data_IF_645020641356
#
_entry.id   IF_645020641356
#
_cell.length_a   1.000
_cell.length_b   1.000
_cell.length_c   1.000
_cell.angle_alpha   90.00
_cell.angle_beta   90.00
_cell.angle_gamma   90.00
#
_symmetry.space_group_name_H-M   'P 1'
#
loop_
_entity.id
_entity.type
_entity.pdbx_description
1 polymer ?
#
# COMPACT_ATOMS: atom_id res chain seq x y z
N UNK A 1 -20.57 35.83 -63.92
CA UNK A 1 -20.21 34.58 -63.20
C UNK A 1 -19.25 34.29 -61.53
N UNK A 2 -19.98 33.50 -60.96
CA UNK A 2 -19.79 33.55 -59.59
C UNK A 2 -18.89 32.51 -59.20
N UNK A 3 -17.82 32.99 -58.67
CA UNK A 3 -16.58 32.39 -58.13
C UNK A 3 -17.08 31.85 -56.63
N UNK A 4 -17.16 30.81 -56.24
CA UNK A 4 -17.31 30.09 -55.28
C UNK A 4 -16.04 29.94 -54.15
N UNK A 5 -15.82 30.23 -53.33
CA UNK A 5 -14.82 30.10 -52.35
C UNK A 5 -14.98 28.80 -51.60
N UNK A 6 -14.38 28.00 -51.10
CA UNK A 6 -14.32 26.77 -50.47
C UNK A 6 -13.53 27.18 -48.95
N UNK A 7 -14.20 27.58 -47.85
CA UNK A 7 -13.98 27.54 -46.88
C UNK A 7 -13.58 26.48 -46.11
N UNK A 8 -12.65 25.83 -46.14
CA UNK A 8 -12.03 24.13 -45.13
C UNK A 8 -12.60 24.68 -43.67
N UNK A 9 -13.09 24.73 -42.70
CA UNK A 9 -13.03 24.80 -41.58
C UNK A 9 -12.05 23.56 -40.55
N UNK A 10 -10.94 23.92 -40.22
CA UNK A 10 -10.21 23.01 -39.46
C UNK A 10 -10.25 22.76 -38.20
N UNK A 11 -11.39 21.93 -37.51
CA UNK A 11 -11.58 21.72 -36.20
C UNK A 11 -10.09 21.04 -35.71
N UNK A 12 -9.61 21.88 -35.33
CA UNK A 12 -8.33 21.77 -33.87
C UNK A 12 -8.98 20.70 -32.78
N UNK A 13 -8.71 19.40 -33.11
CA UNK A 13 -8.88 18.59 -32.02
C UNK A 13 -8.02 18.80 -30.57
N UNK A 14 -8.56 19.49 -29.74
CA UNK A 14 -7.67 19.43 -28.10
C UNK A 14 -8.37 18.14 -27.91
N UNK A 15 -7.05 17.81 -27.92
CA UNK A 15 -6.24 16.12 -27.12
C UNK A 15 -5.96 16.31 -25.72
N UNK A 16 -7.15 16.47 -24.84
CA UNK A 16 -7.07 16.57 -23.58
C UNK A 16 -6.13 15.16 -22.94
N UNK A 17 -4.65 15.61 -22.87
CA UNK A 17 -3.65 14.24 -22.36
C UNK A 17 -4.70 14.49 -20.80
N UNK A 18 -4.73 13.81 -20.46
CA UNK A 18 -5.21 13.69 -19.02
C UNK A 18 -3.52 13.79 -18.19
N UNK A 19 -3.45 15.04 -17.27
CA UNK A 19 -2.24 14.74 -16.56
C UNK A 19 -2.76 13.72 -15.36
N UNK A 20 -1.16 12.66 -15.73
CA UNK A 20 -1.12 11.54 -15.37
C UNK A 20 -0.54 11.98 -13.97
N UNK A 21 -1.32 11.96 -12.84
CA UNK A 21 -1.45 12.95 -11.48
C UNK A 21 0.12 11.45 -11.38
N UNK A 22 1.64 12.37 -11.00
CA UNK A 22 2.49 11.86 -10.25
C UNK A 22 2.06 11.03 -9.18
N UNK A 23 2.38 9.98 -8.97
CA UNK A 23 2.57 8.97 -7.92
C UNK A 23 3.31 10.09 -6.65
N UNK A 24 2.56 10.09 -5.74
CA UNK A 24 3.21 10.76 -4.60
C UNK A 24 4.16 9.86 -3.84
N UNK A 25 5.01 10.76 -3.28
CA UNK A 25 6.53 10.19 -2.76
C UNK A 25 6.65 10.55 -1.30
N UNK A 26 7.09 9.48 -0.67
CA UNK A 26 7.10 9.76 0.84
C UNK A 26 8.12 11.02 1.52
N UNK A 27 7.28 11.45 2.46
CA UNK A 27 7.62 13.10 2.61
C UNK A 27 8.58 12.85 3.95
N UNK A 28 9.85 14.23 4.56
CA UNK A 28 10.55 13.83 4.98
C UNK A 28 9.59 14.18 6.78
N UNK A 29 10.05 13.16 7.95
CA UNK A 29 9.46 13.50 8.89
C UNK A 29 10.80 14.25 9.63
N UNK A 30 10.22 15.67 10.57
CA UNK A 30 11.02 15.97 11.79
C UNK A 30 10.86 15.56 12.81
N UNK A 31 11.79 14.55 13.36
CA UNK A 31 12.49 13.75 14.48
C UNK A 31 12.48 14.46 15.44
N UNK A 32 13.15 15.58 15.22
CA UNK A 32 13.77 16.68 16.57
C UNK A 32 12.54 16.69 17.62
N UNK A 33 11.35 17.03 17.22
CA UNK A 33 10.15 16.84 18.91
C UNK A 33 10.50 15.93 19.51
N UNK A 34 10.67 14.54 19.15
CA UNK A 34 10.83 13.35 20.03
C UNK A 34 11.76 12.46 19.85
N UNK A 35 13.29 13.17 19.37
CA UNK A 35 14.38 12.47 19.00
C UNK A 35 15.29 11.60 20.36
N UNK A 36 15.13 12.28 21.33
CA UNK A 36 15.56 11.73 22.58
C UNK A 36 14.49 11.18 23.04
N UNK A 37 13.63 10.42 22.51
CA UNK A 37 12.59 9.26 22.88
C UNK A 37 13.23 8.01 21.91
N UNK A 38 13.62 8.27 21.08
CA UNK A 38 13.69 7.33 19.82
C UNK A 38 14.80 6.19 20.02
N UNK A 39 14.64 5.06 20.20
CA UNK A 39 15.20 3.71 20.46
C UNK A 39 16.14 3.20 18.95
N UNK A 40 17.34 3.02 18.88
CA UNK A 40 17.80 2.74 17.72
C UNK A 40 18.36 1.30 17.59
N UNK A 41 18.09 0.68 16.95
CA UNK A 41 18.05 -1.20 16.71
C UNK A 41 18.49 -1.56 15.30
N UNK A 42 19.67 -2.66 15.48
CA UNK A 42 19.90 -3.09 14.04
C UNK A 42 19.76 -4.67 14.21
N UNK A 43 19.07 -5.24 12.67
CA UNK A 43 19.25 -6.60 13.15
C UNK A 43 20.35 -6.88 12.30
N UNK A 44 20.47 -8.54 12.28
CA UNK A 44 21.79 -9.11 12.23
C UNK A 44 21.78 -8.86 10.32
N UNK A 45 21.00 -8.79 9.44
CA UNK A 45 20.99 -8.87 8.17
C UNK A 45 21.59 -6.84 7.76
N UNK A 46 21.95 -6.31 9.09
CA UNK A 46 22.34 -4.55 8.69
C UNK A 46 20.93 -3.52 8.47
N UNK A 47 20.22 -4.16 9.18
CA UNK A 47 18.93 -3.03 8.51
C UNK A 47 18.86 -2.53 10.20
N UNK A 48 18.22 -1.15 9.74
CA UNK A 48 18.31 -0.50 11.40
C UNK A 48 16.52 -0.37 11.31
N UNK A 49 16.38 -0.61 12.81
CA UNK A 49 15.17 -0.30 12.95
C UNK A 49 15.11 1.28 13.96
N UNK A 50 14.17 2.43 14.21
CA UNK A 50 14.50 3.70 14.96
C UNK A 50 12.78 3.54 15.56
N UNK A 51 13.06 3.06 16.94
CA UNK A 51 11.31 3.47 17.49
C UNK A 51 11.30 4.15 18.55
N UNK A 52 9.95 4.41 18.53
CA UNK A 52 9.71 5.15 19.91
C UNK A 52 8.42 4.67 20.63
N UNK A 53 8.33 4.13 21.47
CA UNK A 53 7.35 3.61 22.45
C UNK A 53 6.81 5.47 23.91
N UNK A 54 5.87 6.04 23.19
CA UNK A 54 5.39 6.49 24.60
C UNK A 54 4.58 6.15 25.16
N UNK A 55 4.30 6.43 26.23
CA UNK A 55 3.39 6.36 27.33
C UNK A 55 1.46 6.67 26.93
N UNK A 56 1.91 7.45 26.41
CA UNK A 56 0.46 8.38 25.98
C UNK A 56 0.28 8.80 24.59
N UNK A 57 1.12 8.18 23.51
CA UNK A 57 1.23 8.47 22.25
C UNK A 57 1.49 7.32 21.17
N UNK A 58 0.90 7.71 19.90
CA UNK A 58 1.11 6.70 18.78
C UNK A 58 2.79 6.29 18.51
N UNK A 59 3.30 5.52 19.03
CA UNK A 59 4.45 4.89 18.28
C UNK A 59 4.92 5.47 17.04
N UNK A 60 6.21 5.62 16.96
CA UNK A 60 6.56 5.46 15.67
C UNK A 60 7.62 4.24 15.63
N UNK A 61 7.51 3.78 14.09
CA UNK A 61 8.52 2.92 14.50
C UNK A 61 9.00 2.98 12.67
N UNK A 62 10.33 3.14 12.59
CA UNK A 62 11.25 3.63 11.34
C UNK A 62 11.57 2.39 10.89
N UNK A 63 11.57 2.04 9.61
CA UNK A 63 12.78 0.74 8.98
C UNK A 63 13.86 1.07 7.76
N UNK A 64 14.92 0.54 7.79
CA UNK A 64 15.70 0.66 6.45
C UNK A 64 17.20 0.77 6.91
N UNK A 65 17.98 1.33 6.01
CA UNK A 65 18.86 1.69 6.01
C UNK A 65 19.78 3.12 6.88
N UNK A 66 20.87 3.26 7.64
CA UNK A 66 21.45 4.10 8.17
C UNK A 66 21.13 5.55 7.37
N UNK A 67 21.05 5.80 6.48
CA UNK A 67 20.90 6.72 5.50
C UNK A 67 19.46 7.13 5.26
N UNK A 68 18.54 5.97 5.19
CA UNK A 68 17.32 6.17 4.65
C UNK A 68 16.24 5.20 5.59
N UNK A 69 15.17 5.88 6.37
CA UNK A 69 14.15 5.21 7.06
C UNK A 69 12.93 5.38 6.78
N UNK A 70 11.82 4.54 6.58
CA UNK A 70 10.47 4.44 6.30
C UNK A 70 9.99 4.32 7.65
N UNK A 71 8.71 5.00 7.85
CA UNK A 71 7.58 5.07 8.54
C UNK A 71 7.43 3.62 8.19
N UNK A 72 7.05 2.97 8.97
CA UNK A 72 6.16 1.31 9.32
C UNK A 72 4.67 1.70 9.74
N UNK A 73 3.44 1.39 8.69
CA UNK A 73 2.18 1.18 8.67
C UNK A 73 2.12 0.65 10.20
N UNK A 74 1.71 1.18 11.11
CA UNK A 74 1.48 0.29 12.29
C UNK A 74 -0.62 -0.26 11.81
N UNK A 75 -0.75 -1.43 12.68
CA UNK A 75 -1.67 -2.82 12.51
C UNK A 75 -2.14 -2.10 14.30
N UNK A 76 -3.18 -2.21 13.97
CA UNK A 76 -4.07 -1.96 15.35
C UNK A 76 -4.07 -2.44 16.86
N UNK A 77 -2.79 -3.43 16.77
CA UNK A 77 -2.59 -4.27 18.19
C UNK A 77 -1.76 -3.60 18.79
N UNK A 78 -1.42 -3.30 19.80
CA UNK A 78 -0.46 -2.40 20.66
C UNK A 78 -0.79 -3.26 21.76
N UNK A 79 0.42 -3.79 22.75
CA UNK A 79 0.27 -4.53 23.81
C UNK A 79 1.31 -3.62 24.74
N UNK A 80 1.13 -3.81 26.15
CA UNK A 80 2.13 -3.39 27.19
C UNK A 80 1.66 -4.16 28.75
N UNK A 81 2.74 -4.49 28.68
CA UNK A 81 2.46 -4.73 30.40
C UNK A 81 3.80 -4.61 30.80
N UNK A 82 3.71 -3.69 32.04
CA UNK A 82 4.69 -2.58 32.54
C UNK A 82 5.37 -2.49 31.38
N UNK A 83 7.21 -2.25 31.80
CA UNK A 83 8.00 -1.59 30.57
C UNK A 83 8.05 -2.34 28.95
N UNK A 84 7.41 -3.96 29.12
CA UNK A 84 7.75 -4.45 27.72
C UNK A 84 6.11 -4.13 26.75
N UNK A 85 6.83 -4.26 25.72
CA UNK A 85 5.64 -3.77 24.35
C UNK A 85 5.56 -4.83 23.48
N UNK A 86 4.83 -4.14 22.92
CA UNK A 86 4.63 -4.89 21.66
C UNK A 86 4.01 -4.11 20.58
N UNK A 87 4.21 -3.80 18.84
CA UNK A 87 3.60 -2.70 18.30
C UNK A 87 3.60 -4.01 17.05
N UNK A 88 2.32 -4.42 16.56
CA UNK A 88 2.18 -4.66 15.49
C UNK A 88 2.09 -3.77 14.31
N UNK A 89 2.45 -4.19 12.79
CA UNK A 89 3.18 -3.31 11.78
C UNK A 89 2.30 -4.33 11.03
N UNK A 90 1.42 -3.48 9.59
CA UNK A 90 1.48 -4.45 8.46
C UNK A 90 2.68 -4.46 7.61
N UNK A 91 2.31 -5.64 7.24
CA UNK A 91 3.31 -6.42 6.34
C UNK A 91 2.85 -6.93 5.50
N UNK A 92 2.60 -6.24 4.37
CA UNK A 92 1.75 -6.71 3.17
C UNK A 92 2.66 -8.11 2.34
N UNK A 93 3.63 -8.39 2.32
CA UNK A 93 4.14 -9.79 2.00
C UNK A 93 4.27 -10.94 2.55
N UNK A 94 3.43 -10.75 4.14
CA UNK A 94 3.22 -11.86 4.97
C UNK A 94 1.74 -12.42 4.41
N UNK A 95 1.43 -13.89 4.43
CA UNK A 95 0.42 -14.59 4.07
C UNK A 95 -0.49 -14.42 5.65
N UNK A 96 -1.61 -13.43 5.21
CA UNK A 96 -2.82 -13.94 6.28
C UNK A 96 -2.63 -15.23 7.23
N UNK A 97 -3.25 -14.80 8.45
CA UNK A 97 -3.36 -14.14 9.08
C UNK A 97 -2.18 -13.45 9.83
N UNK A 98 -0.83 -13.68 9.46
CA UNK A 98 0.60 -12.75 10.02
C UNK A 98 0.85 -11.41 9.75
N UNK A 99 0.92 -10.98 10.49
CA UNK A 99 1.51 -8.91 10.75
C UNK A 99 3.13 -9.09 11.10
N UNK A 100 3.72 -8.24 10.38
CA UNK A 100 5.18 -8.13 11.52
C UNK A 100 4.72 -6.90 12.94
N UNK A 101 5.64 -7.66 13.69
CA UNK A 101 5.52 -7.38 15.13
C UNK A 101 7.02 -6.91 15.19
N UNK A 102 7.11 -5.57 16.06
CA UNK A 102 8.42 -5.43 17.05
C UNK A 102 7.88 -5.04 18.19
N UNK A 103 9.05 -5.84 18.90
CA UNK A 103 8.58 -5.86 20.62
C UNK A 103 9.86 -5.65 21.51
N UNK A 104 9.41 -5.23 22.50
CA UNK A 104 10.14 -5.06 23.69
C UNK A 104 9.91 -5.78 24.57
N UNK A 105 10.86 -6.95 25.14
CA UNK A 105 10.31 -8.26 25.70
C UNK A 105 10.39 -7.92 27.16
N UNK A 106 10.16 -8.41 28.33
CA UNK A 106 10.29 -8.79 29.52
C UNK A 106 11.67 -8.59 30.05
N UNK A 107 12.31 -9.63 29.45
CA UNK A 107 14.03 -10.24 29.44
C UNK A 107 14.77 -9.11 29.44
N UNK A 108 13.89 -7.91 29.00
CA UNK A 108 14.80 -6.70 28.58
C UNK A 108 15.26 -6.94 26.69
N UNK A 109 14.87 -7.60 26.04
CA UNK A 109 15.20 -8.00 24.92
C UNK A 109 14.69 -7.03 23.62
N UNK A 110 15.19 -6.34 22.46
CA UNK A 110 14.01 -6.19 21.31
C UNK A 110 14.41 -7.47 20.41
N UNK A 111 13.70 -7.37 19.98
CA UNK A 111 13.08 -8.41 18.85
C UNK A 111 11.85 -8.14 17.92
N UNK A 112 12.15 -8.73 16.70
CA UNK A 112 11.38 -8.50 15.46
C UNK A 112 10.28 -9.81 15.30
N UNK A 113 9.63 -9.75 14.60
CA UNK A 113 8.68 -11.67 14.12
C UNK A 113 7.73 -11.39 13.27
N UNK A 114 8.33 -11.94 12.19
CA UNK A 114 7.50 -11.68 10.64
C UNK A 114 6.10 -12.99 10.93
N UNK A 115 6.87 -14.18 11.10
CA UNK A 115 6.26 -15.17 11.24
C UNK A 115 6.17 -16.07 12.55
N UNK A 116 5.34 -17.23 12.80
CA UNK A 116 6.07 -18.28 13.98
C UNK A 116 7.50 -18.56 14.03
N UNK A 117 7.94 -18.86 12.63
CA UNK A 117 9.16 -19.60 12.69
C UNK A 117 10.31 -17.97 12.08
N UNK A 118 10.19 -17.20 11.70
CA UNK A 118 10.83 -16.04 12.16
C UNK A 118 10.51 -14.66 12.72
N UNK A 119 11.32 -15.26 13.60
CA UNK A 119 11.91 -13.94 15.09
C UNK A 119 13.14 -14.07 15.02
N UNK A 120 13.74 -12.89 15.13
CA UNK A 120 14.76 -12.59 15.16
C UNK A 120 14.97 -10.95 16.17
N UNK A 121 16.28 -11.45 16.70
CA UNK A 121 16.96 -10.58 18.08
C UNK A 121 17.00 -9.51 17.61
N UNK A 122 17.07 -8.36 18.18
CA UNK A 122 17.48 -6.56 17.79
C UNK A 122 18.75 -6.39 18.68
N UNK A 123 19.56 -5.72 18.33
CA UNK A 123 20.50 -5.22 19.07
C UNK A 123 20.69 -3.47 19.13
N UNK A 124 20.58 -3.19 20.34
CA UNK A 124 20.22 -1.69 20.90
C UNK A 124 22.00 -1.25 20.14
N UNK A 125 21.98 -0.06 19.71
CA UNK A 125 22.89 0.96 19.09
C UNK A 125 22.76 2.08 19.65
N UNK A 126 24.10 2.79 20.28
CA UNK A 126 24.12 3.36 21.26
C UNK A 126 25.42 3.97 21.00
N UNK A 127 25.83 4.95 21.83
CA UNK A 127 27.12 6.32 21.44
C UNK A 127 26.59 6.87 20.17
N UNK A 128 28.37 7.45 19.72
CA UNK A 128 28.56 8.14 18.31
C UNK A 128 27.39 7.05 16.66
N UNK A 129 27.12 5.97 16.68
CA UNK A 129 26.64 5.48 16.04
C UNK A 129 25.36 6.02 15.93
N UNK A 130 24.69 5.68 17.27
CA UNK A 130 23.30 5.86 16.91
C UNK A 130 23.03 7.49 17.11
N UNK A 131 23.47 8.60 17.65
CA UNK A 131 23.71 10.15 17.54
C UNK A 131 23.66 10.29 16.01
N UNK A 132 24.74 9.62 15.29
CA UNK A 132 25.31 9.81 13.81
C UNK A 132 23.85 9.19 12.94
N UNK A 133 22.83 8.41 13.38
CA UNK A 133 21.74 8.15 12.13
C UNK A 133 20.84 8.60 12.95
N UNK A 134 20.17 9.25 13.91
CA UNK A 134 19.56 10.36 14.56
C UNK A 134 19.31 11.69 13.69
N UNK A 135 20.66 11.64 13.43
CA UNK A 135 21.01 13.69 13.48
C UNK A 135 21.52 13.37 11.50
N UNK A 136 21.36 12.30 10.68
CA UNK A 136 21.87 12.48 9.25
C UNK A 136 21.02 11.57 8.73
N UNK A 137 20.36 10.87 9.42
CA UNK A 137 19.31 9.86 8.33
C UNK A 137 18.47 10.52 8.10
N UNK A 138 18.03 10.03 6.66
CA UNK A 138 16.31 10.73 6.06
C UNK A 138 14.98 10.08 6.82
N UNK A 139 14.84 10.16 7.69
CA UNK A 139 13.24 9.71 7.94
C UNK A 139 12.39 10.45 7.03
N UNK A 140 11.80 9.45 6.60
CA UNK A 140 10.51 9.70 5.64
C UNK A 140 9.38 8.83 5.92
N UNK A 141 7.71 9.69 5.67
CA UNK A 141 6.84 8.79 5.39
C UNK A 141 6.64 7.57 4.74
N UNK A 142 5.52 6.73 5.44
CA UNK A 142 5.62 5.36 4.98
C UNK A 142 6.13 5.06 3.45
N UNK A 143 6.77 3.75 2.67
CA UNK A 143 7.25 3.85 1.48
C UNK A 143 5.90 3.31 0.63
N UNK A 144 4.85 2.87 1.69
CA UNK A 144 3.75 2.08 1.17
C UNK A 144 2.46 3.45 0.55
N UNK A 145 2.41 3.96 -0.78
CA UNK A 145 1.99 4.99 -0.97
C UNK A 145 0.36 4.31 -1.25
N UNK A 146 0.00 3.26 -1.46
CA UNK A 146 -1.20 2.69 -2.27
C UNK A 146 -1.32 1.23 -1.12
N UNK A 147 -3.04 1.11 -1.61
CA UNK A 147 -3.75 0.07 -1.03
C UNK A 147 -4.58 -0.78 -1.61
N UNK A 148 -4.42 -1.75 -1.63
CA UNK A 148 -5.28 -2.51 -2.36
C UNK A 148 -7.43 -2.36 -2.18
N UNK A 149 -7.72 -1.74 -3.16
CA UNK A 149 -9.35 -1.51 -3.04
C UNK A 149 -10.41 -2.82 -3.77
N UNK A 150 -10.10 -3.76 -4.56
CA UNK A 150 -10.27 -4.55 -5.56
C UNK A 150 -9.39 -5.87 -5.99
N UNK A 151 -9.82 -6.75 -5.66
CA UNK A 151 -8.95 -7.65 -6.59
C UNK A 151 -10.05 -8.88 -7.06
N UNK A 152 -9.78 -9.36 -8.38
CA UNK A 152 -11.44 -10.45 -8.90
C UNK A 152 -10.49 -10.80 -10.21
N UNK A 153 -10.79 -12.40 -10.34
CA UNK A 153 -10.11 -12.90 -11.64
C UNK A 153 -11.20 -13.47 -12.18
N UNK A 154 -11.11 -14.32 -13.55
CA UNK A 154 -11.65 -14.76 -14.00
C UNK A 154 -11.16 -16.33 -13.82
N UNK A 155 -12.02 -17.73 -14.81
CA UNK A 155 -11.54 -18.94 -14.64
C UNK A 155 -10.32 -19.19 -15.47
N UNK A 156 -10.23 -18.15 -16.27
CA UNK A 156 -8.79 -18.66 -16.62
C UNK A 156 -7.38 -17.92 -16.65
N UNK A 157 -7.33 -17.31 -15.33
CA UNK A 157 -6.45 -16.51 -14.27
C UNK A 157 -6.21 -15.35 -14.91
N UNK A 158 -6.72 -15.07 -15.35
CA UNK A 158 -6.71 -12.86 -15.73
C UNK A 158 -7.36 -12.06 -14.48
N UNK A 159 -6.08 -11.83 -13.83
CA UNK A 159 -6.58 -10.68 -12.78
C UNK A 159 -7.28 -9.67 -13.03
N UNK A 160 -8.10 -9.49 -12.22
CA UNK A 160 -8.60 -7.98 -12.34
C UNK A 160 -8.08 -7.05 -10.63
N UNK A 161 -7.41 -6.03 -10.67
CA UNK A 161 -6.50 -5.41 -9.87
C UNK A 161 -6.78 -3.66 -9.21
N UNK A 162 -7.50 -3.46 -8.31
CA UNK A 162 -7.46 -2.01 -8.82
C UNK A 162 -6.80 -1.79 -7.15
N UNK A 163 -5.93 -0.86 -7.06
CA UNK A 163 -6.00 -0.07 -6.03
C UNK A 163 -5.77 1.45 -5.63
N UNK A 164 -5.75 2.17 -5.07
CA UNK A 164 -5.85 3.70 -4.50
C UNK A 164 -4.58 3.85 -3.53
N UNK A 165 -4.42 5.37 -3.87
CA UNK A 165 -3.49 6.12 -2.45
C UNK A 165 -4.20 5.42 -1.45
N UNK A 166 -2.85 5.49 -0.23
CA UNK A 166 -3.55 5.37 0.96
C UNK A 166 -3.90 6.66 1.37
N UNK A 167 -4.32 6.67 2.88
CA UNK A 167 -5.21 7.97 3.03
C UNK A 167 -4.42 8.97 3.33
N UNK A 168 -3.25 8.93 3.87
CA UNK A 168 -2.59 9.24 4.17
C UNK A 168 -1.82 10.62 2.85
N UNK A 169 -1.99 9.62 1.86
CA UNK A 169 -1.46 10.22 0.39
C UNK A 169 -2.62 10.47 -0.51
N UNK A 170 -3.49 10.99 0.25
CA UNK A 170 -4.80 12.13 -0.76
C UNK A 170 -6.28 10.89 -0.54
N UNK A 171 -5.37 9.48 -0.78
CA UNK A 171 -6.82 8.64 -0.55
C UNK A 171 -7.82 8.62 -1.67
N UNK A 172 -7.47 9.42 -2.86
CA UNK A 172 -7.93 9.04 -4.36
C UNK A 172 -7.18 8.54 -5.38
N UNK A 173 -7.60 8.61 -6.49
CA UNK A 173 -6.38 8.52 -7.21
C UNK A 173 -6.32 6.85 -7.64
N UNK A 174 -7.10 6.20 -8.48
CA UNK A 174 -7.18 4.74 -8.43
C UNK A 174 -6.38 4.27 -9.79
N UNK A 175 -6.27 3.05 -9.54
CA UNK A 175 -5.20 2.75 -11.13
C UNK A 175 -5.99 1.22 -11.35
N UNK A 176 -6.39 0.96 -12.33
CA UNK A 176 -6.96 -0.69 -12.62
C UNK A 176 -5.81 -1.16 -13.75
N UNK A 177 -5.62 -2.47 -13.00
CA UNK A 177 -4.58 -3.33 -13.79
C UNK A 177 -5.39 -4.78 -14.28
N UNK A 178 -5.06 -5.14 -15.77
CA UNK A 178 -5.32 -6.77 -16.02
C UNK A 178 -4.67 -7.26 -16.52
N UNK A 179 -4.54 -8.39 -16.03
CA UNK A 179 -3.13 -9.49 -16.32
C UNK A 179 -3.61 -10.80 -16.02
N UNK A 180 -2.45 -11.13 -16.26
CA UNK A 180 -1.76 -12.73 -15.63
C UNK A 180 -0.82 -12.18 -14.11
N UNK A 181 -0.29 -12.99 -13.33
CA UNK A 181 0.63 -12.83 -12.30
C UNK A 181 1.68 -12.66 -12.80
N UNK A 182 2.39 -11.55 -12.97
CA UNK A 182 3.74 -11.35 -12.78
C UNK A 182 3.74 -10.24 -14.10
N UNK A 183 2.81 -10.20 -15.16
CA UNK A 183 2.27 -9.55 -16.17
C UNK A 183 1.09 -8.52 -16.10
N UNK A 184 0.40 -7.93 -15.26
CA UNK A 184 0.12 -7.12 -15.21
C UNK A 184 0.16 -6.15 -15.58
N UNK A 185 -1.14 -5.13 -16.91
CA UNK A 185 -0.99 -4.04 -17.12
C UNK A 185 -1.95 -2.92 -16.87
N UNK A 186 -1.46 -1.73 -16.43
CA UNK A 186 -2.56 -0.57 -16.01
C UNK A 186 -2.83 -0.23 -17.04
N UNK A 187 -4.43 0.05 -16.55
CA UNK A 187 -5.24 0.34 -18.02
C UNK A 187 -5.50 1.69 -17.51
N UNK A 188 -5.86 2.88 -18.40
CA UNK A 188 -6.04 3.82 -18.47
C UNK A 188 -7.54 4.17 -18.09
N UNK A 189 -7.48 4.94 -16.87
CA UNK A 189 -9.38 5.21 -15.94
C UNK A 189 -9.54 6.45 -16.99
N UNK A 190 -10.99 6.06 -17.48
CA UNK A 190 -11.55 8.04 -17.63
C UNK A 190 -12.68 8.06 -16.56
N UNK A 191 -13.17 7.21 -16.13
CA UNK A 191 -14.25 7.85 -15.51
C UNK A 191 -14.31 6.84 -13.78
N UNK A 192 -14.90 6.96 -12.65
CA UNK A 192 -14.82 6.49 -11.86
C UNK A 192 -16.33 6.73 -10.91
N UNK A 193 -17.40 5.87 -10.88
CA UNK A 193 -18.21 6.13 -9.91
C UNK A 193 -18.55 5.11 -8.53
N UNK A 194 -18.08 6.08 -7.74
CA UNK A 194 -18.26 5.20 -5.86
C UNK A 194 -19.91 6.06 -5.38
N UNK A 195 -20.41 5.06 -4.90
CA UNK A 195 -21.66 5.07 -4.06
C UNK A 195 -22.06 4.09 -3.51
N UNK A 196 -22.96 4.22 -2.65
CA UNK A 196 -24.14 3.19 -2.05
C UNK A 196 -24.13 1.80 -2.86
N UNK A 197 -24.24 1.42 -3.87
CA UNK A 197 -24.37 0.36 -5.00
C UNK A 197 -23.07 -0.11 -5.57
N UNK A 198 -22.02 0.32 -5.06
CA UNK A 198 -20.59 0.15 -5.49
C UNK A 198 -19.84 0.85 -6.21
N UNK A 199 -18.78 0.46 -6.60
CA UNK A 199 -18.02 0.99 -7.51
C UNK A 199 -17.58 0.44 -8.74
N UNK A 200 -17.44 1.35 -9.93
CA UNK A 200 -17.66 1.39 -11.57
C UNK A 200 -15.99 2.07 -11.85
N UNK A 201 -15.30 1.37 -12.44
CA UNK A 201 -13.86 1.57 -12.83
C UNK A 201 -13.87 1.87 -14.42
N UNK A 202 -14.36 2.77 -15.57
CA UNK A 202 -14.62 2.84 -16.76
C UNK A 202 -13.48 2.82 -17.35
N UNK A 203 -12.72 2.51 -18.22
CA UNK A 203 -11.70 2.04 -19.07
C UNK A 203 -12.21 2.05 -20.92
N UNK A 204 -11.10 2.48 -21.53
CA UNK A 204 -10.60 2.66 -22.90
C UNK A 204 -11.84 0.85 -23.32
N UNK A 205 -11.10 -0.20 -22.79
CA UNK A 205 -11.29 -1.51 -22.81
C UNK A 205 -12.37 -1.65 -22.38
N UNK A 206 -13.19 -1.05 -21.37
CA UNK A 206 -14.11 -2.12 -21.05
C UNK A 206 -14.55 -1.11 -19.42
N UNK A 207 -15.57 -1.51 -19.16
CA UNK A 207 -15.64 -1.31 -17.63
C UNK A 207 -15.61 -2.52 -15.73
N UNK A 208 -14.92 -1.97 -15.18
CA UNK A 208 -15.03 -2.86 -14.19
C UNK A 208 -15.84 -2.31 -13.30
N UNK A 209 -16.83 -3.40 -12.44
CA UNK A 209 -17.89 -3.46 -11.72
C UNK A 209 -17.60 -3.99 -10.56
N UNK A 210 -17.73 -3.26 -9.25
CA UNK A 210 -18.27 -3.85 -7.86
C UNK A 210 -19.13 -3.40 -7.71
N UNK A 211 -20.61 -4.28 -7.65
CA UNK A 211 -21.62 -4.07 -7.40
C UNK A 211 -21.93 -4.73 -5.87
N UNK A 212 -22.50 -3.67 -4.71
CA UNK A 212 -23.00 -4.60 -3.23
C UNK A 212 -24.50 -4.53 -3.49
N UNK A 213 -25.22 -5.66 -3.70
CA UNK A 213 -26.54 -5.41 -3.39
C UNK A 213 -26.56 -5.79 -2.31
N UNK A 214 -27.59 -4.51 -1.32
CA UNK A 214 -28.21 -3.95 -0.45
C UNK A 214 -29.39 -4.81 -0.04
N UNK A 215 -30.16 -5.95 -0.51
CA UNK A 215 -31.18 -6.50 -0.31
C UNK A 215 -30.99 -6.62 1.27
N UNK A 216 -32.44 -6.90 2.07
CA UNK A 216 -32.70 -6.70 3.31
C UNK A 216 -32.05 -7.89 4.20
N UNK A 217 -31.64 -8.73 3.66
CA UNK A 217 -30.72 -9.54 4.34
C UNK A 217 -29.40 -9.67 4.82
N UNK A 218 -28.72 -9.91 6.15
CA UNK A 218 -27.52 -9.04 6.74
C UNK A 218 -26.26 -9.46 6.18
N UNK A 219 -26.00 -9.71 5.10
CA UNK A 219 -24.60 -9.67 4.08
C UNK A 219 -24.94 -9.30 2.62
N UNK A 220 -24.40 -7.88 2.57
CA UNK A 220 -24.44 -7.04 1.20
C UNK A 220 -23.45 -8.62 0.15
N UNK A 221 -24.30 -9.43 -0.82
CA UNK A 221 -23.33 -10.28 -1.96
C UNK A 221 -23.14 -8.85 -2.90
N UNK A 222 -21.74 -8.77 -2.75
CA UNK A 222 -20.92 -8.41 -3.56
C UNK A 222 -20.53 -9.25 -5.10
N UNK A 223 -20.74 -8.73 -6.07
CA UNK A 223 -20.67 -9.03 -7.38
C UNK A 223 -19.56 -8.08 -8.19
N UNK A 224 -18.73 -9.01 -8.56
CA UNK A 224 -17.53 -8.17 -9.62
C UNK A 224 -17.44 -8.24 -11.13
N UNK A 225 -17.78 -7.77 -11.76
CA UNK A 225 -18.04 -7.96 -13.43
C UNK A 225 -16.97 -7.29 -14.22
N UNK A 226 -16.66 -7.92 -15.05
CA UNK A 226 -15.84 -6.93 -16.82
C UNK A 226 -16.70 -6.98 -17.79
N UNK A 227 -17.12 -5.78 -17.87
CA UNK A 227 -17.88 -5.40 -19.48
C UNK A 227 -16.76 -4.91 -20.53
N UNK A 228 -16.93 -5.66 -21.58
CA UNK A 228 -16.68 -5.17 -22.84
C UNK A 228 -17.66 -5.33 -24.09
N UNK A 229 -17.82 -4.03 -24.10
CA UNK A 229 -18.88 -3.77 -25.41
C UNK A 229 -19.94 -4.55 -24.80
N UNK A 230 -21.08 -5.16 -25.75
CA UNK A 230 -22.00 -5.96 -24.58
C UNK A 230 -21.68 -7.35 -24.08
N UNK A 231 -20.03 -7.39 -24.10
CA UNK A 231 -19.67 -8.82 -23.60
C UNK A 231 -19.84 -8.21 -21.94
N UNK A 232 -20.83 -9.09 -21.58
CA UNK A 232 -20.48 -9.31 -19.55
C UNK A 232 -19.43 -10.56 -19.28
N UNK A 233 -18.58 -10.04 -18.39
CA UNK A 233 -17.72 -11.62 -17.41
C UNK A 233 -18.02 -11.72 -16.41
N UNK A 234 -18.54 -12.35 -15.87
CA UNK A 234 -18.83 -12.57 -14.20
C UNK A 234 -17.33 -13.16 -13.81
N UNK A 235 -16.79 -12.36 -12.57
CA UNK A 235 -15.49 -12.55 -12.29
C UNK A 235 -16.00 -12.99 -10.54
N UNK A 236 -14.59 -13.85 -10.26
CA UNK A 236 -14.24 -14.71 -9.58
C UNK A 236 -13.88 -13.13 -8.01
N UNK A 237 -14.58 -12.56 -6.98
CA UNK A 237 -13.90 -11.71 -6.17
C UNK A 237 -13.35 -12.36 -5.71
N UNK A 238 -12.14 -11.66 -5.07
CA UNK A 238 -10.90 -12.17 -4.24
C UNK A 238 -10.74 -10.94 -3.07
N UNK A 239 -10.97 -11.51 -1.89
CA UNK A 239 -10.04 -10.59 -0.83
C UNK A 239 -8.82 -10.33 -0.71
N UNK A 240 -9.13 -8.75 -0.77
CA UNK A 240 -7.46 -8.56 -1.10
C UNK A 240 -6.77 -8.53 0.15
N UNK A 241 -7.29 -8.71 1.30
CA UNK A 241 -6.17 -8.68 2.83
C UNK A 241 -6.10 -10.07 2.54
N UNK A 242 -7.05 -11.36 2.17
CA UNK A 242 -6.71 -12.53 2.46
C UNK A 242 -5.48 -12.85 1.43
N UNK A 243 -5.30 -11.81 0.11
CA UNK A 243 -4.26 -12.09 -1.28
C UNK A 243 -3.23 -11.62 -0.94
N UNK A 244 -2.42 -10.68 0.38
CA UNK A 244 -1.93 -9.78 0.56
C UNK A 244 -0.46 -10.29 -0.23
N UNK A 245 -0.22 -11.48 -0.43
CA UNK A 245 1.41 -11.83 -1.20
C UNK A 245 0.94 -11.72 -2.19
N UNK A 246 -0.52 -12.67 -2.94
CA UNK A 246 -0.26 -12.25 -4.25
C UNK A 246 -0.22 -10.70 -5.15
N UNK A 247 -0.85 -9.80 -4.14
CA UNK A 247 -0.84 -8.38 -4.61
C UNK A 247 0.63 -7.63 -4.40
N UNK A 248 1.30 -8.26 -3.50
CA UNK A 248 2.31 -7.44 -2.98
C UNK A 248 3.88 -8.36 -3.81
N UNK A 249 3.92 -9.58 -3.81
CA UNK A 249 4.73 -10.54 -5.12
C UNK A 249 4.40 -11.16 -5.93
N UNK A 250 3.27 -11.29 -6.36
CA UNK A 250 3.21 -12.07 -7.39
C UNK A 250 2.54 -11.36 -8.65
N UNK A 251 1.57 -10.58 -7.94
CA UNK A 251 0.99 -9.66 -10.02
C UNK A 251 2.21 -8.85 -10.49
N UNK A 252 3.39 -8.37 -9.23
CA UNK A 252 4.49 -7.55 -10.08
C UNK A 252 3.33 -6.27 -10.66
N UNK A 253 2.90 -6.04 -9.77
CA UNK A 253 2.64 -4.50 -9.62
C UNK A 253 3.48 -3.38 -8.59
N UNK A 254 3.97 -3.95 -7.45
CA UNK A 254 4.55 -3.25 -6.95
C UNK A 254 5.87 -3.48 -7.04
N UNK A 255 6.64 -2.60 -6.37
CA UNK A 255 8.13 -3.24 -6.12
C UNK A 255 8.44 -2.49 -4.94
N UNK A 256 7.44 -3.09 -4.02
CA UNK A 256 7.56 -2.62 -2.32
C UNK A 256 9.29 -3.06 -1.95
N UNK A 257 9.31 -1.52 -1.13
CA UNK A 257 11.19 -1.61 -0.64
C UNK A 257 10.29 -0.09 0.94
N UNK A 258 11.29 -0.74 1.82
CA UNK A 258 11.28 0.13 2.84
C UNK A 258 9.91 -0.59 3.71
N UNK A 259 9.20 -1.44 4.35
CA UNK A 259 8.60 -2.54 4.95
C UNK A 259 9.59 -3.38 5.76
N UNK A 260 9.47 -3.46 7.17
CA UNK A 260 9.61 -5.14 7.60
C UNK A 260 9.07 -6.16 7.38
N UNK A 261 9.48 -7.39 7.31
CA UNK A 261 9.25 -8.70 6.85
C UNK A 261 9.04 -8.61 5.35
N UNK A 262 9.36 -7.68 4.70
CA UNK A 262 9.52 -7.55 3.04
C UNK A 262 10.54 -7.84 2.49
N UNK A 263 11.42 -8.58 2.88
CA UNK A 263 12.87 -9.26 2.46
C UNK A 263 12.57 -10.61 2.50
N UNK A 264 12.38 -11.40 1.09
CA UNK A 264 12.67 -13.06 1.30
C UNK A 264 13.85 -13.05 -0.06
#
# INVERSE_FOLDING_TARGET
MRARGWSAAVLAVVCWSGIAVAEPKPEPIDIKPFKDKLTVLKDASGAFYVVTFDHGGVPYIFYGTAKLLYEQPLEGSRSRNGTAWSVSIWAPRLPFPFQGTVEYAKDGTFRTTCTSKLEQGLTVVTGEKATEILDKGKFMTTAVTRRPLLLARDDRGIYYYVDVLSKQYGGNGHRVFIGKKGAMKQIPISDVATDSGGDVFSTKTGDLRLVRNLDQDVRAKVTTTWIKGEKRTELITLDPYMNQPLIYRDLGVYKLHGTICGRE
#
